data_IF_998859475714
#
_entry.id   IF_998859475714
#
_cell.length_a   1.000
_cell.length_b   1.000
_cell.length_c   1.000
_cell.angle_alpha   90.00
_cell.angle_beta   90.00
_cell.angle_gamma   90.00
#
_symmetry.space_group_name_H-M   'P 1'
#
loop_
_entity.id
_entity.type
_entity.pdbx_description
1 polymer ?
#
# COMPACT_ATOMS: atom_id res chain seq x y z
N UNK A 1 51.32 -15.05 -8.50
CA UNK A 1 51.11 -16.10 -8.23
C UNK A 1 50.35 -16.79 -9.39
N UNK A 2 50.36 -17.54 -10.08
CA UNK A 2 49.69 -18.16 -10.98
C UNK A 2 48.27 -18.77 -10.42
N UNK A 3 47.89 -18.25 -11.06
CA UNK A 3 45.77 -18.46 -11.35
C UNK A 3 45.46 -19.73 -11.53
N UNK A 4 45.05 -20.65 -10.96
CA UNK A 4 44.68 -21.97 -12.03
C UNK A 4 43.11 -21.93 -11.69
N UNK A 5 42.32 -22.15 -13.41
CA UNK A 5 41.25 -22.08 -13.42
C UNK A 5 40.24 -23.80 -12.72
N UNK A 6 39.28 -23.47 -11.76
CA UNK A 6 39.32 -24.36 -11.00
C UNK A 6 38.27 -25.61 -12.06
N UNK A 7 37.68 -25.41 -13.12
CA UNK A 7 37.07 -26.02 -14.13
C UNK A 7 37.98 -27.39 -15.22
N UNK A 8 39.38 -26.51 -15.69
CA UNK A 8 40.05 -27.53 -16.70
C UNK A 8 41.31 -27.18 -15.94
N UNK A 9 41.60 -27.11 -14.81
CA UNK A 9 43.04 -27.40 -14.25
C UNK A 9 44.15 -26.40 -14.59
N UNK A 10 44.17 -25.45 -16.04
CA UNK A 10 45.20 -24.91 -16.94
C UNK A 10 45.09 -23.48 -16.39
N UNK A 11 46.61 -23.23 -16.05
CA UNK A 11 46.90 -21.58 -15.51
C UNK A 11 45.99 -20.52 -16.45
N UNK A 12 45.62 -19.41 -15.32
CA UNK A 12 44.85 -18.63 -16.07
C UNK A 12 45.93 -17.81 -16.66
N UNK A 13 46.56 -17.85 -17.86
CA UNK A 13 47.40 -16.64 -18.65
C UNK A 13 46.18 -16.07 -19.16
N UNK A 14 46.11 -14.30 -18.51
CA UNK A 14 45.46 -13.54 -19.01
C UNK A 14 44.30 -12.54 -18.31
N UNK A 15 43.66 -11.86 -19.15
CA UNK A 15 42.77 -10.56 -17.62
C UNK A 15 41.25 -11.30 -17.93
N UNK A 16 41.08 -11.93 -18.95
CA UNK A 16 39.75 -12.65 -19.62
C UNK A 16 39.59 -14.20 -17.99
N UNK A 17 39.48 -13.54 -16.96
CA UNK A 17 39.15 -14.44 -15.68
C UNK A 17 37.90 -13.83 -15.37
N UNK A 18 37.28 -15.05 -14.48
CA UNK A 18 36.17 -14.91 -13.75
C UNK A 18 36.29 -15.03 -12.40
N UNK A 19 36.04 -14.10 -11.26
CA UNK A 19 36.28 -14.94 -9.89
C UNK A 19 34.82 -15.48 -9.28
N UNK A 20 34.93 -16.55 -9.01
CA UNK A 20 33.22 -16.53 -7.85
C UNK A 20 33.66 -15.92 -6.12
N UNK A 21 32.57 -14.88 -6.40
CA UNK A 21 32.76 -14.28 -4.94
C UNK A 21 32.37 -14.96 -3.79
N UNK A 22 31.92 -16.30 -3.95
CA UNK A 22 31.62 -16.73 -2.67
C UNK A 22 33.15 -17.69 -2.28
N UNK A 23 33.31 -18.78 -3.27
CA UNK A 23 34.48 -19.15 -3.05
C UNK A 23 36.12 -19.02 -3.59
N UNK A 24 36.13 -18.32 -4.03
CA UNK A 24 37.43 -17.33 -4.26
C UNK A 24 37.96 -17.88 -5.64
N UNK A 25 37.79 -19.14 -6.31
CA UNK A 25 37.90 -19.57 -7.05
C UNK A 25 38.04 -18.75 -8.42
N UNK A 26 39.16 -18.85 -9.41
CA UNK A 26 38.65 -18.32 -10.75
C UNK A 26 38.77 -19.18 -11.94
N UNK A 27 38.14 -18.67 -12.96
CA UNK A 27 37.61 -19.69 -14.05
C UNK A 27 37.98 -18.83 -15.29
N UNK A 28 38.60 -19.49 -16.67
CA UNK A 28 38.76 -19.11 -17.75
C UNK A 28 37.38 -18.01 -18.09
N UNK A 29 36.57 -17.47 -18.72
CA UNK A 29 35.84 -16.86 -19.09
C UNK A 29 34.82 -17.56 -20.62
N UNK A 30 35.88 -18.68 -20.69
CA UNK A 30 35.63 -19.79 -21.61
C UNK A 30 34.89 -20.99 -21.41
N UNK A 31 35.69 -21.38 -19.76
CA UNK A 31 35.41 -22.79 -19.25
C UNK A 31 33.78 -22.57 -18.24
N UNK A 32 33.32 -21.59 -18.47
CA UNK A 32 31.93 -21.01 -17.53
C UNK A 32 30.75 -21.00 -18.78
N UNK A 33 30.01 -22.13 -18.62
CA UNK A 33 28.67 -22.49 -19.49
C UNK A 33 27.93 -21.48 -19.69
N UNK A 34 27.72 -21.02 -21.25
CA UNK A 34 26.51 -19.44 -21.02
C UNK A 34 27.45 -17.79 -20.71
N UNK A 35 27.99 -18.48 -20.68
CA UNK A 35 29.19 -16.36 -20.04
C UNK A 35 29.37 -16.11 -21.48
N UNK A 36 28.41 -15.23 -22.19
CA UNK A 36 28.52 -14.44 -23.19
C UNK A 36 29.75 -13.34 -22.78
N UNK A 37 30.22 -12.88 -24.00
CA UNK A 37 31.15 -11.27 -24.10
C UNK A 37 30.72 -10.70 -22.94
N UNK A 38 29.34 -10.33 -23.69
CA UNK A 38 28.56 -8.62 -23.31
C UNK A 38 28.18 -8.81 -21.80
N UNK A 39 28.33 -10.57 -21.05
CA UNK A 39 27.51 -10.37 -20.05
C UNK A 39 29.09 -10.35 -18.69
N UNK A 40 30.27 -10.65 -19.60
CA UNK A 40 31.20 -10.79 -18.74
C UNK A 40 31.83 -9.23 -18.74
N UNK A 41 31.82 -8.41 -19.77
CA UNK A 41 31.85 -7.00 -19.76
C UNK A 41 31.23 -6.25 -18.62
N UNK A 42 29.45 -6.85 -18.33
CA UNK A 42 28.59 -5.86 -18.16
C UNK A 42 29.36 -6.53 -16.67
N UNK A 43 29.77 -7.73 -15.90
CA UNK A 43 29.69 -7.81 -14.80
C UNK A 43 30.90 -6.88 -14.18
N UNK A 44 31.89 -6.82 -15.16
CA UNK A 44 33.67 -6.01 -15.15
C UNK A 44 33.51 -4.80 -14.93
N UNK A 45 32.13 -3.97 -15.92
CA UNK A 45 31.93 -2.88 -15.35
C UNK A 45 31.10 -2.53 -14.01
N UNK A 46 30.28 -3.38 -13.69
CA UNK A 46 29.11 -3.21 -12.33
C UNK A 46 29.83 -3.85 -11.20
N UNK A 47 31.62 -4.37 -10.89
CA UNK A 47 32.13 -4.45 -9.97
C UNK A 47 31.15 -4.75 -8.49
N UNK A 48 30.86 -3.40 -8.03
CA UNK A 48 30.20 -3.36 -7.10
C UNK A 48 29.40 -3.30 -6.91
N UNK A 49 28.70 -3.65 -7.46
CA UNK A 49 26.56 -4.13 -7.36
C UNK A 49 26.55 -5.28 -8.35
N UNK A 50 27.54 -5.99 -9.29
CA UNK A 50 27.45 -7.03 -9.69
C UNK A 50 28.56 -8.10 -9.26
N UNK A 51 28.06 -8.97 -8.91
CA UNK A 51 28.93 -10.19 -8.28
C UNK A 51 28.81 -11.40 -9.56
N UNK A 52 29.91 -12.21 -9.68
CA UNK A 52 29.83 -13.57 -10.10
C UNK A 52 29.53 -15.02 -9.35
N UNK A 53 28.72 -15.87 -9.59
CA UNK A 53 29.17 -17.18 -8.29
C UNK A 53 29.67 -18.21 -9.30
N UNK A 54 30.37 -19.17 -8.74
CA UNK A 54 30.38 -20.39 -10.27
C UNK A 54 29.04 -21.30 -9.33
N UNK A 55 28.35 -21.98 -10.57
CA UNK A 55 27.64 -23.42 -10.43
C UNK A 55 27.27 -23.66 -9.16
N UNK A 56 27.91 -24.15 -8.31
CA UNK A 56 28.34 -24.93 -7.29
C UNK A 56 28.35 -23.83 -5.98
N UNK A 57 28.31 -22.42 -6.10
CA UNK A 57 28.14 -21.59 -5.25
C UNK A 57 27.03 -21.14 -5.40
N UNK A 58 26.12 -21.03 -6.33
CA UNK A 58 25.14 -20.72 -7.03
C UNK A 58 23.58 -21.32 -6.51
N UNK A 59 23.86 -22.40 -6.65
CA UNK A 59 22.75 -23.38 -6.14
C UNK A 59 22.61 -23.59 -4.66
N UNK A 60 23.80 -23.37 -3.80
CA UNK A 60 23.92 -23.25 -2.42
C UNK A 60 23.29 -21.87 -2.32
N UNK A 61 23.72 -20.84 -2.48
CA UNK A 61 22.79 -19.24 -2.38
C UNK A 61 21.40 -20.05 -2.75
N UNK A 62 20.86 -20.25 -3.68
CA UNK A 62 19.87 -20.71 -3.93
C UNK A 62 18.74 -21.56 -2.78
N UNK A 63 19.69 -22.15 -2.48
CA UNK A 63 19.18 -23.16 -1.60
C UNK A 63 18.85 -22.41 -0.21
N UNK A 64 19.54 -21.20 0.32
CA UNK A 64 19.89 -20.75 1.37
C UNK A 64 18.54 -19.73 0.78
N UNK A 65 18.53 -18.70 -0.38
CA UNK A 65 17.34 -18.41 -0.14
C UNK A 65 15.91 -19.08 -0.19
N UNK A 66 16.00 -19.48 -0.78
CA UNK A 66 14.72 -20.97 -0.32
C UNK A 66 14.40 -21.15 1.08
N UNK A 67 15.80 -21.19 1.69
CA UNK A 67 15.79 -21.39 3.69
C UNK A 67 15.31 -20.39 4.06
N UNK A 68 15.36 -19.47 3.59
CA UNK A 68 14.97 -17.74 3.94
C UNK A 68 13.48 -17.41 3.97
N UNK A 69 12.85 -18.53 3.40
CA UNK A 69 11.21 -18.11 2.88
C UNK A 69 10.63 -17.50 4.72
N UNK A 70 10.85 -16.40 4.56
CA UNK A 70 9.65 -15.64 5.55
C UNK A 70 8.41 -15.72 5.28
N UNK A 71 8.14 -16.53 6.35
CA UNK A 71 6.42 -16.50 6.35
C UNK A 71 5.48 -16.69 5.46
N UNK A 72 5.86 -17.48 4.09
CA UNK A 72 5.21 -17.54 2.96
C UNK A 72 3.35 -17.30 3.49
N UNK A 73 3.25 -15.68 3.13
CA UNK A 73 1.69 -15.52 2.43
C UNK A 73 1.34 -16.62 1.69
N UNK A 74 0.75 -17.67 2.04
CA UNK A 74 0.78 -18.54 0.80
C UNK A 74 -0.51 -17.96 -0.76
N UNK A 75 0.61 -18.79 -1.40
CA UNK A 75 0.29 -18.90 -2.98
C UNK A 75 -1.40 -18.42 -3.63
N UNK A 76 -1.80 -17.70 -3.95
CA UNK A 76 -3.15 -17.25 -4.14
C UNK A 76 -4.14 -18.42 -4.29
N UNK A 77 -3.33 -19.53 -5.40
CA UNK A 77 -4.16 -20.99 -5.47
C UNK A 77 -4.66 -21.64 -4.05
N UNK A 78 -3.80 -21.43 -2.93
CA UNK A 78 -5.24 -21.78 -2.08
C UNK A 78 -5.83 -20.92 -1.05
N UNK A 79 -5.85 -19.86 -1.80
CA UNK A 79 -7.01 -18.79 -1.66
C UNK A 79 -8.15 -18.70 -2.48
N UNK A 80 -7.85 -19.12 -3.73
CA UNK A 80 -8.76 -19.24 -4.49
C UNK A 80 -9.78 -20.65 -4.16
N UNK A 81 -9.52 -21.39 -3.58
CA UNK A 81 -10.21 -22.59 -2.92
C UNK A 81 -10.80 -22.15 -2.13
N UNK A 82 -10.43 -21.49 -0.75
CA UNK A 82 -10.47 -21.28 0.55
C UNK A 82 -11.96 -20.41 -0.04
N UNK A 83 -12.00 -18.80 -0.72
CA UNK A 83 -12.64 -18.31 -1.38
C UNK A 83 -13.89 -19.15 -2.16
N UNK A 84 -13.84 -19.74 -2.83
CA UNK A 84 -14.70 -20.84 -3.78
C UNK A 84 -15.62 -21.22 -2.66
N UNK A 85 -15.16 -22.19 -1.58
CA UNK A 85 -15.80 -22.66 -0.33
C UNK A 85 -16.81 -21.63 0.32
N UNK A 86 -15.86 -20.50 0.72
CA UNK A 86 -16.62 -19.21 1.44
C UNK A 86 -18.13 -18.89 0.18
N UNK A 87 -17.94 -18.63 -0.88
CA UNK A 87 -18.77 -18.16 -2.05
C UNK A 87 -19.87 -19.53 -1.90
N UNK A 88 -19.97 -20.91 -2.08
CA UNK A 88 -20.71 -21.87 -1.78
C UNK A 88 -21.40 -22.10 -0.57
N UNK A 89 -21.01 -21.34 0.93
CA UNK A 89 -21.62 -21.26 2.13
C UNK A 89 -22.27 -19.78 2.18
N UNK A 90 -22.09 -19.27 1.77
CA UNK A 90 -22.97 -17.89 1.68
C UNK A 90 -23.83 -17.73 0.44
N UNK A 91 -23.43 -18.18 -0.61
CA UNK A 91 -24.71 -18.42 -1.63
C UNK A 91 -26.30 -19.56 -1.01
N UNK A 92 -25.36 -20.69 -0.40
CA UNK A 92 -26.33 -21.42 0.73
C UNK A 92 -27.32 -20.40 1.54
N UNK A 93 -26.75 -19.78 2.28
CA UNK A 93 -27.52 -19.00 3.45
C UNK A 93 -28.41 -18.22 2.84
N UNK A 94 -27.74 -17.54 1.88
CA UNK A 94 -28.88 -16.72 1.42
C UNK A 94 -29.79 -16.97 0.78
N UNK A 95 -29.84 -18.42 -0.14
CA UNK A 95 -30.70 -18.87 -1.30
C UNK A 95 -31.88 -19.31 0.50
N UNK A 96 -31.21 -20.21 1.29
CA UNK A 96 -31.82 -20.13 2.78
C UNK A 96 -32.98 -19.27 3.50
N UNK A 97 -32.14 -18.07 3.39
CA UNK A 97 -32.81 -16.89 3.93
C UNK A 97 -34.09 -16.06 3.02
N UNK A 98 -33.74 -16.55 1.33
CA UNK A 98 -34.67 -15.91 0.55
C UNK A 98 -35.73 -16.87 0.49
N UNK A 99 -35.19 -18.09 0.43
CA UNK A 99 -36.59 -19.20 0.72
C UNK A 99 -37.51 -18.64 2.31
N UNK A 100 -36.71 -18.66 3.38
CA UNK A 100 -37.79 -18.32 4.26
C UNK A 100 -38.63 -16.84 4.16
N UNK A 101 -37.98 -16.00 3.64
CA UNK A 101 -38.86 -14.50 3.20
C UNK A 101 -39.98 -14.64 2.26
N UNK A 102 -39.90 -15.73 1.17
CA UNK A 102 -41.13 -16.01 0.25
C UNK A 102 -42.09 -16.69 1.51
N UNK A 103 -41.73 -17.67 2.35
CA UNK A 103 -42.61 -18.13 3.35
C UNK A 103 -43.32 -17.25 3.55
N UNK A 104 -42.55 -16.22 4.68
CA UNK A 104 -43.40 -15.31 5.35
C UNK A 104 -44.41 -14.42 4.52
N UNK A 105 -44.37 -14.27 3.51
CA UNK A 105 -44.54 -13.20 2.71
C UNK A 105 -45.98 -13.40 2.57
N UNK A 106 -46.82 -14.79 3.01
CA UNK A 106 -47.77 -15.47 2.01
C UNK A 106 -48.76 -15.40 3.41
N UNK A 107 -49.23 -14.87 4.18
CA UNK A 107 -50.06 -14.37 5.60
C UNK A 107 -50.45 -12.83 5.81
N UNK A 108 -51.89 -12.62 4.93
CA UNK A 108 -52.72 -11.58 5.66
C UNK A 108 -52.34 -10.00 5.42
N UNK A 109 -53.48 -9.68 4.08
CA UNK A 109 -54.30 -8.34 3.78
C UNK A 109 -54.72 -7.95 5.47
N UNK A 110 -54.63 -7.39 5.88
CA UNK A 110 -56.18 -6.17 6.69
C UNK A 110 -55.48 -4.74 6.48
N UNK A 111 -56.21 -4.03 5.36
CA UNK A 111 -56.87 -2.87 5.54
C UNK A 111 -56.98 -2.31 7.10
N UNK A 112 -57.12 -0.83 6.32
CA UNK A 112 -57.23 0.40 7.07
C UNK A 112 -57.61 0.55 8.15
N UNK A 113 -56.03 1.49 8.80
CA UNK A 113 -56.28 2.13 10.35
C UNK A 113 -56.39 3.46 10.13
N UNK A 114 -57.53 4.09 9.78
CA UNK A 114 -57.68 5.77 9.79
C UNK A 114 -57.26 5.95 11.71
N UNK A 115 -56.05 6.58 11.93
CA UNK A 115 -56.33 7.94 12.58
C UNK A 115 -57.00 8.60 13.09
N UNK A 116 -57.45 8.75 14.26
CA UNK A 116 -58.14 9.86 15.00
C UNK A 116 -57.51 10.66 15.98
N UNK A 117 -57.30 12.03 15.12
CA UNK A 117 -56.65 13.01 16.19
C UNK A 117 -57.29 13.15 17.36
N UNK A 118 -56.43 12.97 18.55
CA UNK A 118 -56.72 13.02 20.09
C UNK A 118 -56.59 14.80 20.04
N UNK A 119 -57.72 15.58 19.82
CA UNK A 119 -58.08 16.81 20.71
C UNK A 119 -57.69 16.45 22.46
N UNK A 120 -57.07 17.20 23.28
CA UNK A 120 -57.28 16.74 24.70
C UNK A 120 -57.55 18.02 24.94
N UNK A 121 -59.13 18.12 25.46
CA UNK A 121 -58.93 18.95 26.25
C UNK A 121 -58.82 19.45 27.66
N UNK A 122 -58.86 20.34 28.05
CA UNK A 122 -58.82 21.01 29.18
C UNK A 122 -59.76 21.47 30.39
N UNK A 123 -59.43 20.78 31.67
CA UNK A 123 -59.92 21.25 32.48
C UNK A 123 -59.02 21.58 33.93
N UNK A 124 -59.51 23.20 34.39
CA UNK A 124 -58.81 24.00 35.05
C UNK A 124 -59.03 23.23 36.58
N UNK A 125 -58.32 23.35 37.68
CA UNK A 125 -57.92 24.76 38.31
C UNK A 125 -56.80 24.58 39.67
N UNK A 126 -56.12 25.37 40.10
CA UNK A 126 -56.16 26.16 40.84
C UNK A 126 -54.34 26.70 41.52
N UNK A 127 -54.23 27.89 41.18
CA UNK A 127 -53.10 29.02 41.88
C UNK A 127 -51.67 28.61 41.54
N UNK A 128 -51.29 30.10 40.84
CA UNK A 128 -50.61 31.11 41.71
C UNK A 128 -50.29 31.95 40.30
N UNK A 129 -50.22 32.85 40.42
CA UNK A 129 -50.33 34.71 39.94
C UNK A 129 -48.50 34.90 38.88
N UNK A 130 -48.97 35.39 38.12
CA UNK A 130 -47.34 36.14 36.85
C UNK A 130 -46.91 37.08 37.18
N UNK A 131 -45.50 36.84 36.72
CA UNK A 131 -44.64 37.86 37.10
C UNK A 131 -44.83 38.00 35.59
N UNK A 132 -44.81 39.53 35.06
CA UNK A 132 -44.71 40.68 34.00
C UNK A 132 -43.67 40.06 32.79
N UNK A 133 -44.04 40.33 31.95
CA UNK A 133 -43.49 40.59 30.41
C UNK A 133 -41.51 40.99 30.33
N UNK A 134 -41.14 40.50 30.61
CA UNK A 134 -39.72 40.87 29.63
C UNK A 134 -39.73 41.22 28.43
N UNK A 135 -39.74 42.44 27.62
CA UNK A 135 -39.44 42.67 26.18
C UNK A 135 -38.51 42.11 25.94
N UNK A 136 -37.88 40.85 25.45
CA UNK A 136 -36.92 40.77 24.54
C UNK A 136 -36.22 40.85 22.67
N UNK A 137 -35.73 42.38 22.92
CA UNK A 137 -36.06 43.28 21.55
C UNK A 137 -35.39 41.98 20.32
N UNK A 138 -35.86 42.41 19.47
CA UNK A 138 -35.70 41.88 18.29
C UNK A 138 -34.62 42.75 17.71
N UNK A 139 -33.52 42.04 17.53
CA UNK A 139 -32.54 42.60 17.12
C UNK A 139 -32.19 42.76 15.58
N UNK A 140 -32.76 43.33 14.73
CA UNK A 140 -32.16 43.49 13.18
C UNK A 140 -30.79 44.14 13.09
N UNK A 141 -29.79 42.37 13.08
CA UNK A 141 -28.59 42.70 12.49
C UNK A 141 -28.07 41.95 11.46
N UNK A 142 -28.52 42.35 10.28
CA UNK A 142 -28.00 41.59 8.64
C UNK A 142 -26.67 41.24 8.89
N UNK A 143 -26.35 40.49 9.34
CA UNK A 143 -24.40 40.56 8.98
C UNK A 143 -24.69 39.66 7.51
N UNK A 144 -24.25 40.33 6.55
CA UNK A 144 -24.21 39.18 5.33
C UNK A 144 -22.68 38.97 5.76
N UNK A 145 -22.46 38.20 6.47
CA UNK A 145 -21.47 37.05 5.90
C UNK A 145 -22.03 35.88 5.37
N UNK A 146 -21.58 36.26 3.93
CA UNK A 146 -21.11 34.77 2.99
C UNK A 146 -20.54 33.78 3.62
N UNK A 147 -20.75 33.08 4.96
CA UNK A 147 -20.23 32.30 4.89
C UNK A 147 -20.11 31.16 3.61
N UNK A 148 -18.88 31.02 3.70
CA UNK A 148 -18.56 30.06 1.99
C UNK A 148 -18.22 28.76 2.82
N UNK A 149 -19.19 28.13 3.40
CA UNK A 149 -19.41 27.17 4.00
C UNK A 149 -18.91 25.23 3.24
N UNK A 150 -18.39 25.69 2.36
CA UNK A 150 -18.09 24.39 1.50
C UNK A 150 -16.40 24.56 0.95
N UNK A 151 -15.16 24.35 1.98
CA UNK A 151 -14.12 23.61 1.70
C UNK A 151 -14.60 22.84 0.68
N UNK A 152 -13.88 22.79 -0.89
CA UNK A 152 -14.00 21.14 -1.04
C UNK A 152 -12.98 20.22 -0.68
N UNK A 153 -13.93 19.43 0.60
CA UNK A 153 -13.22 18.40 0.96
C UNK A 153 -12.50 17.21 -0.21
N UNK A 154 -11.35 17.85 -1.07
CA UNK A 154 -11.15 16.63 -1.87
C UNK A 154 -10.61 15.13 -1.45
N UNK A 155 -11.43 14.81 -1.83
CA UNK A 155 -11.29 12.92 -1.47
C UNK A 155 -9.23 13.20 -1.55
N UNK A 156 -8.75 12.19 -0.29
CA UNK A 156 -7.63 12.19 0.34
C UNK A 156 -7.00 10.78 0.27
N UNK A 157 -5.89 10.61 -0.26
CA UNK A 157 -5.60 8.72 -0.13
C UNK A 157 -3.99 8.68 -0.25
N UNK A 158 -3.53 7.93 0.24
CA UNK A 158 -2.32 7.45 0.56
C UNK A 158 -1.59 6.56 -0.35
N UNK A 159 -0.41 6.73 -0.99
CA UNK A 159 0.18 6.35 -1.92
C UNK A 159 1.43 5.88 -0.78
N UNK A 160 1.60 4.60 -1.18
CA UNK A 160 3.31 4.19 -0.40
C UNK A 160 4.48 3.69 -1.59
N UNK A 161 5.47 4.39 -0.85
CA UNK A 161 6.64 4.60 -1.60
C UNK A 161 7.57 3.77 -0.57
N UNK A 162 8.31 2.86 -1.23
CA UNK A 162 8.92 1.41 -0.70
C UNK A 162 10.13 1.40 -0.88
N UNK A 163 11.20 0.86 -0.04
CA UNK A 163 12.10 0.21 -0.95
C UNK A 163 13.74 1.63 -0.81
N UNK A 164 13.40 2.73 -0.37
CA UNK A 164 13.81 3.98 -0.75
C UNK A 164 15.39 4.22 0.44
N UNK A 165 16.49 4.50 0.07
CA UNK A 165 17.44 4.64 0.93
C UNK A 165 17.66 5.63 2.20
N UNK A 166 17.81 5.67 3.42
CA UNK A 166 17.48 5.61 4.39
C UNK A 166 17.84 7.73 4.70
N UNK A 167 18.73 7.67 3.71
CA UNK A 167 19.57 8.94 3.77
C UNK A 167 17.82 10.19 3.31
N UNK A 168 16.99 9.70 2.50
CA UNK A 168 16.27 10.37 1.89
C UNK A 168 15.30 11.15 3.33
N UNK A 169 15.34 12.52 2.95
CA UNK A 169 14.46 13.34 3.99
C UNK A 169 12.95 13.20 3.95
N UNK A 170 12.15 13.53 4.63
CA UNK A 170 10.75 13.72 4.53
C UNK A 170 10.47 15.09 3.12
N UNK A 171 10.98 15.51 3.35
CA UNK A 171 10.99 16.83 2.10
C UNK A 171 11.89 16.53 0.86
N UNK A 172 13.02 16.05 0.51
CA UNK A 172 13.46 15.50 -0.54
C UNK A 172 12.07 14.59 -1.26
N UNK A 173 11.15 13.52 -0.68
CA UNK A 173 10.12 12.45 -0.91
C UNK A 173 9.46 13.59 -1.35
N UNK A 174 8.75 14.82 -0.57
CA UNK A 174 7.68 15.80 -0.99
C UNK A 174 8.26 16.48 -2.10
N UNK A 175 9.17 16.96 -2.78
CA UNK A 175 9.51 17.59 -3.66
C UNK A 175 10.17 16.84 -4.65
N UNK A 176 10.68 15.31 -4.75
CA UNK A 176 10.00 14.59 -5.50
C UNK A 176 8.67 14.06 -6.04
N UNK A 177 7.99 14.11 -5.36
CA UNK A 177 6.70 13.74 -6.00
C UNK A 177 5.88 14.78 -6.44
N UNK A 178 6.01 16.16 -5.56
CA UNK A 178 5.67 17.37 -6.18
C UNK A 178 6.12 17.36 -7.84
N UNK A 179 7.14 17.10 -8.00
CA UNK A 179 7.60 17.02 -9.31
C UNK A 179 6.94 15.83 -10.13
N UNK A 180 7.03 14.69 -9.55
CA UNK A 180 6.24 13.39 -10.98
C UNK A 180 4.90 13.58 -10.93
N UNK A 181 4.26 14.62 -10.15
CA UNK A 181 3.14 14.79 -10.32
C UNK A 181 2.19 16.03 -10.78
N UNK A 182 3.13 17.05 -10.68
CA UNK A 182 2.84 18.40 -11.36
C UNK A 182 2.03 18.90 -10.53
N UNK A 183 2.45 18.57 -9.08
CA UNK A 183 1.73 19.40 -7.97
C UNK A 183 1.62 20.89 -7.58
N UNK A 184 0.80 21.46 -7.63
CA UNK A 184 1.28 22.98 -6.97
C UNK A 184 1.47 23.60 -5.46
N UNK A 185 1.60 22.55 -4.66
CA UNK A 185 1.74 22.40 -3.57
C UNK A 185 2.49 20.90 -2.95
N UNK A 186 3.71 21.46 -2.10
CA UNK A 186 4.28 19.73 -1.82
C UNK A 186 3.42 19.12 -1.10
N UNK A 187 2.96 17.60 -1.16
CA UNK A 187 2.39 17.24 -0.66
C UNK A 187 2.90 16.52 0.90
N UNK A 188 2.18 16.12 1.63
CA UNK A 188 2.28 15.73 2.80
C UNK A 188 2.94 14.24 3.24
N UNK A 189 3.58 14.44 3.29
CA UNK A 189 5.31 13.25 3.55
C UNK A 189 5.16 12.55 5.06
N UNK A 190 4.98 11.14 4.99
CA UNK A 190 5.40 10.42 6.56
C UNK A 190 6.31 9.51 6.25
N UNK A 191 7.57 9.56 7.17
CA UNK A 191 8.48 8.42 7.10
C UNK A 191 7.47 7.65 7.79
N UNK A 192 7.77 5.86 7.09
CA UNK A 192 7.28 4.95 7.80
C UNK A 192 8.19 4.33 8.73
N UNK A 193 8.47 4.60 9.89
CA UNK A 193 9.89 4.00 10.98
C UNK A 193 8.91 3.99 12.44
N UNK A 194 9.88 2.73 12.84
CA UNK A 194 9.29 2.49 14.65
C UNK A 194 9.66 4.09 15.05
N UNK A 195 9.05 4.54 15.95
CA UNK A 195 9.39 5.51 17.02
C UNK A 195 10.58 5.16 17.85
N UNK A 196 11.39 5.83 17.57
CA UNK A 196 12.88 5.95 17.86
C UNK A 196 14.01 4.75 17.23
N UNK A 197 13.26 4.13 16.27
CA UNK A 197 14.41 3.74 15.32
C UNK A 197 15.67 4.16 14.81
N UNK A 198 16.48 4.45 15.09
CA UNK A 198 17.74 4.52 14.16
C UNK A 198 18.03 4.33 12.89
N UNK A 199 17.80 5.04 11.98
CA UNK A 199 16.77 5.34 10.30
C UNK A 199 18.84 4.93 9.58
N UNK A 200 19.91 5.03 10.10
CA UNK A 200 20.97 5.18 9.63
C UNK A 200 21.13 3.43 10.09
N UNK A 201 20.29 2.78 10.22
CA UNK A 201 21.06 0.97 10.70
C UNK A 201 19.88 0.34 9.56
N UNK A 202 18.66 1.29 8.96
CA UNK A 202 18.11 0.59 8.16
C UNK A 202 18.65 0.45 6.84
N UNK A 203 18.34 -1.22 5.93
CA UNK A 203 18.62 -0.96 4.74
C UNK A 203 17.86 -0.28 3.69
N UNK A 204 16.78 -0.50 4.28
CA UNK A 204 15.43 0.74 3.50
C UNK A 204 14.45 1.22 4.14
N UNK A 205 14.00 2.32 4.02
CA UNK A 205 12.83 3.07 4.32
C UNK A 205 11.70 3.20 3.53
N UNK A 206 10.57 3.25 3.96
CA UNK A 206 9.17 3.02 3.03
C UNK A 206 8.62 4.88 4.02
N UNK A 207 7.86 5.47 2.85
CA UNK A 207 6.94 6.72 2.87
C UNK A 207 5.71 6.57 2.76
N UNK A 208 5.09 6.99 3.21
CA UNK A 208 3.34 7.33 3.01
C UNK A 208 3.28 8.79 2.36
N UNK A 209 2.56 8.47 1.34
CA UNK A 209 2.50 10.41 0.67
C UNK A 209 1.13 10.47 0.24
N UNK A 210 0.58 11.68 1.40
CA UNK A 210 -0.97 12.39 0.93
C UNK A 210 -1.40 13.04 -0.15
N UNK A 211 -2.31 12.49 -1.23
CA UNK A 211 -2.55 12.63 -2.05
C UNK A 211 -3.45 13.22 -2.52
N UNK A 212 -4.29 13.69 -3.60
CA UNK A 212 -5.58 14.36 -3.98
C UNK A 212 -6.23 12.63 -4.81
N UNK A 213 -7.13 12.09 -4.82
CA UNK A 213 -8.16 11.08 -5.61
C UNK A 213 -7.95 11.36 -7.01
N UNK A 214 -7.96 12.61 -7.29
CA UNK A 214 -7.53 12.79 -8.57
C UNK A 214 -6.42 12.31 -9.59
N UNK A 215 -5.55 12.33 -8.29
CA UNK A 215 -4.19 11.76 -8.84
C UNK A 215 -4.02 10.07 -9.09
N UNK A 216 -5.29 9.29 -8.33
CA UNK A 216 -4.74 8.15 -8.15
C UNK A 216 -4.56 6.94 -9.42
N UNK A 217 -5.15 7.14 -10.22
CA UNK A 217 -4.63 6.34 -11.17
C UNK A 217 -3.23 6.72 -12.19
N UNK A 218 -2.73 7.80 -11.79
CA UNK A 218 -1.55 8.33 -12.23
C UNK A 218 -0.58 7.71 -11.57
N UNK A 219 -0.42 8.05 -10.12
CA UNK A 219 0.19 7.83 -8.62
C UNK A 219 0.23 6.44 -8.78
N UNK A 220 -0.58 5.27 -9.86
CA UNK A 220 -0.45 4.04 -9.53
C UNK A 220 0.78 3.55 -10.66
N UNK A 221 0.76 4.39 -11.81
CA UNK A 221 1.61 3.98 -12.71
C UNK A 221 2.78 3.94 -12.29
N UNK A 222 3.78 2.66 -12.68
CA UNK A 222 5.02 2.50 -12.42
C UNK A 222 5.97 3.41 -13.20
N UNK A 223 5.73 4.19 -14.38
CA UNK A 223 6.34 5.15 -15.08
C UNK A 223 6.16 6.44 -14.33
N UNK A 224 5.15 6.94 -13.56
CA UNK A 224 5.22 7.94 -12.62
C UNK A 224 6.38 8.30 -11.64
N UNK A 225 7.22 7.38 -11.56
CA UNK A 225 7.74 7.37 -10.39
C UNK A 225 9.31 7.14 -11.03
N UNK A 226 10.78 7.81 -10.29
CA UNK A 226 11.67 7.92 -10.67
C UNK A 226 12.33 6.64 -10.74
N UNK A 227 13.51 5.26 -11.50
CA UNK A 227 13.72 4.55 -11.09
C UNK A 227 15.15 4.76 -10.78
N UNK A 228 15.56 4.03 -9.42
CA UNK A 228 16.33 4.23 -9.07
C UNK A 228 16.79 2.32 -8.29
#
# INVERSE_FOLDING_TARGET
MATECKTCEVEITGIEKMVCRSCASAFHRSCIDGLNRTAFEAIGKFQKNCYWLCDACAGRFDQFVQSMDVDDDPSPATDVSKLSEAVEKLSGIVNELSGQMKEKSSKKSFADVVFPGSKREREDDVNNEPPAKIKTVCGTRTIQHKIKTVVNERELFWVYLGRLDPCHTDEEIAEMTQECLDLPEPPKVKRLVKKDADTSKLSVVSFRVLLPDDLRDTALQPDTWPTG
#
